data_IF_009956621332
#
_entry.id   IF_009956621332
#
_cell.length_a   1.000
_cell.length_b   1.000
_cell.length_c   1.000
_cell.angle_alpha   90.00
_cell.angle_beta   90.00
_cell.angle_gamma   90.00
#
_symmetry.space_group_name_H-M   'P 1'
#
loop_
_entity.id
_entity.type
_entity.pdbx_description
1 polymer ?
#
# COMPACT_ATOMS: atom_id res chain seq x y z
N UNK A 1 -21.29 -24.56 18.79
CA UNK A 1 -19.65 -24.80 17.65
C UNK A 1 -19.22 -23.77 17.98
N UNK A 2 -18.22 -23.80 18.29
CA UNK A 2 -16.91 -22.57 18.38
C UNK A 2 -16.29 -22.52 17.18
N UNK A 3 -17.02 -21.18 16.10
CA UNK A 3 -16.50 -21.42 14.44
C UNK A 3 -15.08 -21.07 15.05
N UNK A 4 -13.62 -22.27 14.98
CA UNK A 4 -12.32 -21.55 14.78
C UNK A 4 -12.05 -20.83 13.70
N UNK A 5 -12.00 -19.33 14.24
CA UNK A 5 -11.34 -18.24 13.27
C UNK A 5 -9.61 -18.97 12.81
N UNK A 6 -10.12 -19.22 11.46
CA UNK A 6 -8.66 -19.35 10.43
C UNK A 6 -6.95 -18.74 11.43
N UNK A 7 -6.28 -19.54 12.37
CA UNK A 7 -5.32 -19.52 12.90
C UNK A 7 -4.21 -18.81 11.23
N UNK A 8 -4.16 -17.61 11.12
CA UNK A 8 -3.20 -17.53 10.16
C UNK A 8 -1.93 -17.89 10.14
N UNK A 9 -1.64 -18.98 9.40
CA UNK A 9 -0.35 -19.70 9.25
C UNK A 9 0.73 -18.87 9.17
N UNK A 10 2.08 -18.74 9.79
CA UNK A 10 3.32 -18.37 9.78
C UNK A 10 3.65 -17.83 8.64
N UNK A 11 3.07 -18.36 7.45
CA UNK A 11 2.94 -17.67 5.79
C UNK A 11 2.44 -16.85 5.51
N UNK A 12 1.28 -16.97 6.19
CA UNK A 12 0.51 -16.09 5.83
C UNK A 12 0.54 -14.69 6.39
N UNK A 13 0.89 -14.92 7.59
CA UNK A 13 1.62 -13.48 8.17
C UNK A 13 2.94 -13.13 8.03
N UNK A 14 3.82 -13.87 7.58
CA UNK A 14 4.96 -12.89 6.27
C UNK A 14 4.68 -12.44 5.48
N UNK A 15 3.64 -13.17 4.37
CA UNK A 15 3.18 -12.56 3.63
C UNK A 15 2.30 -11.07 3.49
N UNK A 16 1.61 -11.10 4.40
CA UNK A 16 0.87 -9.76 5.12
C UNK A 16 1.52 -8.73 5.46
N UNK A 17 2.47 -9.17 6.33
CA UNK A 17 3.52 -8.37 6.66
C UNK A 17 4.41 -7.72 5.83
N UNK A 18 4.95 -8.70 4.93
CA UNK A 18 5.59 -8.24 3.83
C UNK A 18 4.89 -7.04 2.49
N UNK A 19 3.30 -7.46 2.54
CA UNK A 19 2.71 -6.31 1.78
C UNK A 19 2.31 -5.13 2.44
N UNK A 20 2.45 -5.21 3.67
CA UNK A 20 2.29 -4.24 4.77
C UNK A 20 3.37 -2.77 4.61
N UNK A 21 4.89 -3.52 4.65
CA UNK A 21 6.03 -2.95 4.47
C UNK A 21 5.90 -2.38 2.90
N UNK A 22 5.65 -2.87 1.83
CA UNK A 22 5.56 -2.20 0.63
C UNK A 22 4.37 -0.98 0.64
N UNK A 23 3.59 -1.22 1.31
CA UNK A 23 2.67 -0.24 1.50
C UNK A 23 3.08 0.92 2.31
N UNK A 24 3.97 0.73 3.15
CA UNK A 24 4.63 1.57 4.09
C UNK A 24 5.75 2.61 2.89
N UNK A 25 5.75 1.62 1.83
CA UNK A 25 6.98 2.29 0.57
C UNK A 25 6.42 3.52 0.14
N UNK A 26 5.33 3.07 -0.60
CA UNK A 26 4.57 3.46 -1.57
C UNK A 26 4.32 5.30 -0.87
N UNK A 27 3.56 5.03 1.05
CA UNK A 27 3.12 6.28 1.49
C UNK A 27 4.85 7.10 1.79
N UNK A 28 5.76 6.71 1.79
CA UNK A 28 7.07 7.31 2.17
C UNK A 28 7.28 7.91 0.46
N UNK A 29 7.27 7.61 -0.31
CA UNK A 29 7.04 8.30 -1.91
C UNK A 29 6.37 9.95 -1.99
N UNK A 30 5.16 9.27 -1.59
CA UNK A 30 4.16 10.23 -1.72
C UNK A 30 4.40 11.58 -0.89
N UNK A 31 4.86 11.01 0.25
CA UNK A 31 5.44 12.25 0.91
C UNK A 31 6.41 13.06 0.78
N UNK A 32 7.24 12.25 -0.20
CA UNK A 32 8.98 12.61 -0.63
C UNK A 32 8.33 13.49 -1.94
N UNK A 33 6.97 13.10 -2.77
CA UNK A 33 7.07 13.96 -4.00
C UNK A 33 6.29 15.37 -3.50
N UNK A 34 5.30 15.03 -2.61
CA UNK A 34 4.41 15.97 -1.71
C UNK A 34 5.82 17.07 -0.93
N UNK A 35 6.62 16.82 -0.63
CA UNK A 35 7.58 17.72 0.06
C UNK A 35 8.39 18.77 -1.38
N UNK A 36 8.84 17.73 -2.45
CA UNK A 36 9.30 18.18 -3.41
C UNK A 36 8.58 19.54 -4.37
N UNK A 37 7.45 19.08 -4.27
CA UNK A 37 6.89 20.38 -4.75
C UNK A 37 5.85 21.60 -4.02
N UNK A 38 6.48 21.18 -2.61
CA UNK A 38 6.11 22.46 -1.63
C UNK A 38 7.54 22.92 -1.39
N UNK A 39 8.30 22.19 -2.00
CA UNK A 39 9.83 23.27 -2.03
C UNK A 39 10.51 24.20 -2.93
N UNK A 40 9.02 23.94 -4.05
CA UNK A 40 9.59 24.88 -5.48
C UNK A 40 10.07 23.76 -6.45
N UNK A 41 10.59 22.60 -6.44
CA UNK A 41 10.61 21.26 -7.23
C UNK A 41 9.78 21.94 -8.32
N UNK A 42 9.89 21.74 -9.52
CA UNK A 42 9.31 21.98 -10.64
C UNK A 42 8.61 20.30 -10.50
N UNK A 43 7.88 20.43 -9.75
CA UNK A 43 6.50 19.08 -10.06
C UNK A 43 5.60 18.84 -10.85
N UNK A 44 6.05 18.53 -11.59
CA UNK A 44 5.18 18.40 -13.10
C UNK A 44 3.82 17.37 -12.73
N UNK A 45 2.78 18.55 -12.30
CA UNK A 45 1.11 18.01 -11.88
C UNK A 45 0.74 16.92 -12.09
N UNK A 46 0.86 16.93 -13.67
CA UNK A 46 0.27 15.75 -14.36
C UNK A 46 1.29 14.05 -14.05
N UNK A 47 2.76 14.38 -13.92
CA UNK A 47 3.07 13.36 -13.31
C UNK A 47 3.12 12.85 -12.27
N UNK A 48 2.65 13.79 -11.23
CA UNK A 48 1.93 13.52 -9.37
C UNK A 48 0.87 13.21 -9.72
N UNK A 49 -0.06 13.45 -10.03
CA UNK A 49 -1.00 13.15 -10.24
C UNK A 49 -1.53 11.59 -11.21
N UNK A 50 -0.74 11.22 -12.01
CA UNK A 50 -0.65 10.07 -12.61
C UNK A 50 -0.28 9.07 -11.66
N UNK A 51 1.28 9.52 -10.83
CA UNK A 51 1.49 9.09 -9.88
C UNK A 51 0.94 8.00 -8.56
N UNK A 52 -0.16 9.18 -7.81
CA UNK A 52 -1.15 9.16 -7.00
C UNK A 52 -2.25 8.14 -7.27
N UNK A 53 -2.76 8.36 -8.59
CA UNK A 53 -3.87 7.57 -9.25
C UNK A 53 -3.07 5.76 -9.30
N UNK A 54 -1.46 5.85 -9.38
CA UNK A 54 -1.16 4.46 -9.92
C UNK A 54 -0.59 3.55 -7.96
N UNK A 55 -0.66 4.95 -7.43
CA UNK A 55 -0.88 4.18 -6.18
C UNK A 55 -1.57 4.06 -5.19
N UNK A 56 -2.81 4.85 -5.82
CA UNK A 56 -4.25 4.53 -5.03
C UNK A 56 -4.72 3.17 -5.54
N UNK A 57 -4.75 2.82 -7.14
CA UNK A 57 -4.80 0.95 -7.63
C UNK A 57 -4.55 0.13 -7.03
N UNK A 58 -2.68 0.49 -6.43
CA UNK A 58 -1.92 -0.37 -5.78
C UNK A 58 -2.18 -0.68 -4.66
N UNK A 59 -2.41 0.10 -3.70
CA UNK A 59 -3.51 0.10 -2.62
C UNK A 59 -4.22 -0.90 -2.23
N UNK A 60 -5.42 -0.23 -3.30
CA UNK A 60 -6.78 -1.46 -3.38
C UNK A 60 -6.33 -2.84 -3.78
N UNK A 61 -6.03 -3.07 -4.42
CA UNK A 61 -5.35 -4.39 -5.12
C UNK A 61 -4.56 -5.19 -3.92
N UNK A 62 -3.72 -4.70 -3.10
CA UNK A 62 -2.84 -5.28 -1.98
C UNK A 62 -4.26 -5.33 -0.56
N UNK A 63 -4.99 -4.82 -0.54
CA UNK A 63 -5.75 -4.31 0.43
C UNK A 63 -6.43 -5.88 0.09
N UNK A 64 -7.30 -6.36 -1.10
CA UNK A 64 -8.22 -7.42 -1.76
C UNK A 64 -7.45 -8.48 -1.18
N UNK A 65 -6.09 -8.36 -1.85
CA UNK A 65 -5.14 -9.54 -1.84
C UNK A 65 -5.06 -9.82 -0.47
N UNK A 66 -5.12 -9.39 0.88
CA UNK A 66 -4.85 -9.58 2.15
C UNK A 66 -6.58 -9.72 2.70
N UNK A 67 -7.45 -8.99 2.85
CA UNK A 67 -8.39 -9.82 2.60
C UNK A 67 -8.73 -11.35 2.14
N UNK A 68 -8.33 -11.49 0.81
CA UNK A 68 -8.69 -12.76 0.76
C UNK A 68 -7.62 -13.46 1.18
N UNK A 69 -6.68 -13.36 1.75
CA UNK A 69 -5.84 -14.50 2.81
C UNK A 69 -6.53 -14.61 4.05
N UNK A 70 -7.23 -13.36 4.27
CA UNK A 70 -7.69 -13.54 5.66
C UNK A 70 -9.14 -13.92 5.68
N UNK A 71 -9.53 -14.75 4.94
CA UNK A 71 -11.18 -15.57 4.72
C UNK A 71 -10.53 -17.27 4.64
#
# INVERSE_FOLDING_TARGET
MSRKLPVATPDRIAAITQQTRDLSMLSVLMIGTSRAALRGGQVNTDTYAMAMEWVGDEIERRVAAIEEMLS
#
